data_IF_455367898565
#
_entry.id   IF_455367898565
#
_cell.length_a   1.000
_cell.length_b   1.000
_cell.length_c   1.000
_cell.angle_alpha   90.00
_cell.angle_beta   90.00
_cell.angle_gamma   90.00
#
_symmetry.space_group_name_H-M   'P 1'
#
loop_
_entity.id
_entity.type
_entity.pdbx_description
1 polymer ?
#
# COMPACT_ATOMS: atom_id res chain seq x y z
N UNK A 1 9.28 -12.64 -0.79
CA UNK A 1 8.23 -12.81 0.10
C UNK A 1 8.03 -12.36 1.49
N UNK A 2 9.53 -13.23 2.10
CA UNK A 2 10.00 -12.74 3.32
C UNK A 2 10.40 -11.24 3.50
N UNK A 3 10.83 -10.79 2.18
CA UNK A 3 11.26 -8.93 2.23
C UNK A 3 9.65 -8.38 2.73
N UNK A 4 8.68 -8.80 1.99
CA UNK A 4 7.46 -7.89 2.24
C UNK A 4 7.17 -8.55 3.63
N UNK A 5 6.43 -9.84 3.94
CA UNK A 5 6.06 -9.62 5.27
C UNK A 5 7.54 -8.83 6.63
N UNK A 6 8.64 -8.87 6.08
CA UNK A 6 9.41 -8.24 7.15
C UNK A 6 9.26 -6.99 7.40
N UNK A 7 9.14 -6.03 6.16
CA UNK A 7 8.26 -4.26 5.87
C UNK A 7 7.20 -4.34 6.87
N UNK A 8 6.16 -5.03 6.60
CA UNK A 8 4.96 -4.80 6.43
C UNK A 8 4.88 -5.29 8.27
N UNK A 9 5.61 -6.25 8.84
CA UNK A 9 5.89 -6.16 10.13
C UNK A 9 6.52 -5.66 11.14
N UNK A 10 7.27 -4.58 10.63
CA UNK A 10 8.36 -3.46 11.28
C UNK A 10 7.59 -2.80 11.68
N UNK A 11 6.41 -2.12 10.55
CA UNK A 11 5.76 -1.33 10.35
C UNK A 11 4.58 -1.43 11.51
N UNK A 12 4.10 -2.40 11.30
CA UNK A 12 3.18 -2.83 12.55
C UNK A 12 3.62 -2.76 14.03
N UNK A 13 4.79 -3.23 14.10
CA UNK A 13 5.14 -2.89 15.05
C UNK A 13 5.53 -1.43 15.79
N UNK A 14 6.25 -0.13 14.94
CA UNK A 14 6.00 0.90 14.83
C UNK A 14 4.48 1.60 15.14
N UNK A 15 3.48 0.93 14.75
CA UNK A 15 2.36 1.12 14.91
C UNK A 15 1.85 1.04 16.09
N UNK A 16 2.19 -0.13 16.78
CA UNK A 16 1.82 -0.23 17.72
C UNK A 16 2.17 0.09 18.94
N UNK A 17 3.29 0.31 18.58
CA UNK A 17 4.03 1.23 20.01
C UNK A 17 3.76 2.39 20.04
N UNK A 18 3.83 2.92 18.86
CA UNK A 18 3.00 4.25 18.80
C UNK A 18 1.15 4.23 19.46
N UNK A 19 0.40 3.80 18.75
CA UNK A 19 -0.72 3.69 19.44
C UNK A 19 -0.62 3.18 21.13
N UNK A 20 -0.06 2.65 21.60
CA UNK A 20 0.41 2.08 23.09
C UNK A 20 0.37 3.20 23.79
N UNK A 21 1.09 3.92 23.15
CA UNK A 21 1.46 5.53 23.52
C UNK A 21 0.48 6.35 23.92
N UNK A 22 -0.38 6.46 22.78
CA UNK A 22 -1.51 7.61 22.69
C UNK A 22 -2.57 6.99 23.64
N UNK A 23 -2.81 5.91 23.25
CA UNK A 23 -3.82 5.17 23.58
C UNK A 23 -3.53 5.25 25.63
N UNK A 24 -2.23 5.16 26.15
CA UNK A 24 -1.83 5.25 27.99
C UNK A 24 -2.29 6.84 28.17
N UNK A 25 -1.84 7.71 27.02
CA UNK A 25 -1.94 9.20 27.30
C UNK A 25 -3.48 9.82 27.10
N UNK A 26 -4.46 8.95 26.65
CA UNK A 26 -5.90 9.24 26.52
C UNK A 26 -6.80 8.17 27.86
N UNK A 27 -5.84 7.77 28.51
CA UNK A 27 -6.51 6.74 29.74
C UNK A 27 -6.74 7.58 30.44
N UNK A 28 -4.80 8.43 30.55
CA UNK A 28 -4.60 9.28 31.99
C UNK A 28 -5.15 10.49 31.73
N UNK A 29 -5.09 10.96 30.44
CA UNK A 29 -6.33 12.31 30.46
C UNK A 29 -7.69 11.98 31.24
N UNK A 30 -8.23 10.74 30.91
CA UNK A 30 -9.73 10.54 31.49
C UNK A 30 -9.64 10.81 32.96
N UNK A 31 -8.37 10.54 33.53
CA UNK A 31 -8.37 9.77 34.86
C UNK A 31 -7.69 10.79 35.77
N UNK A 32 -8.15 11.85 35.53
CA UNK A 32 -7.73 13.22 36.47
C UNK A 32 -6.28 13.83 35.99
N UNK A 33 -5.88 13.28 34.32
CA UNK A 33 -4.77 14.54 33.96
C UNK A 33 -3.67 13.38 33.42
N UNK A 34 -3.31 13.07 32.63
CA UNK A 34 -1.70 12.93 31.96
C UNK A 34 -0.78 13.91 32.16
N UNK A 35 0.08 13.61 33.42
CA UNK A 35 1.05 14.90 34.34
C UNK A 35 2.35 14.28 33.62
N UNK A 36 3.32 14.65 33.29
CA UNK A 36 4.71 13.75 33.63
C UNK A 36 5.44 14.76 34.13
N UNK A 37 6.59 13.66 34.80
CA UNK A 37 6.94 14.17 35.51
C UNK A 37 8.70 14.03 35.26
N UNK A 38 9.69 15.35 35.55
CA UNK A 38 10.72 15.57 35.03
C UNK A 38 11.55 15.75 36.61
N UNK A 39 13.00 15.58 36.38
CA UNK A 39 13.64 16.04 37.98
C UNK A 39 13.27 17.83 37.79
N UNK A 40 12.35 17.64 38.95
CA UNK A 40 11.44 19.24 39.07
C UNK A 40 11.02 19.94 38.59
N UNK A 41 10.54 19.45 37.55
CA UNK A 41 9.04 19.81 36.96
C UNK A 41 7.69 19.16 36.49
N UNK A 42 6.95 19.75 36.19
CA UNK A 42 5.74 18.72 35.61
C UNK A 42 5.54 19.07 34.35
N UNK A 43 4.72 18.59 33.50
CA UNK A 43 4.24 18.96 32.34
C UNK A 43 2.82 17.97 32.35
N UNK A 44 1.86 18.88 32.04
CA UNK A 44 0.39 18.19 32.07
C UNK A 44 0.38 18.67 30.21
N UNK A 45 -0.21 17.11 29.65
CA UNK A 45 -0.46 16.70 28.41
C UNK A 45 -1.49 17.63 28.12
N UNK A 46 -1.74 18.45 26.65
CA UNK A 46 -2.44 19.45 26.69
C UNK A 46 -3.62 18.12 25.56
N UNK A 47 -5.09 18.71 25.98
CA UNK A 47 -5.99 18.05 24.87
C UNK A 47 -5.51 18.61 23.22
N UNK A 48 -4.86 19.81 22.43
CA UNK A 48 -4.27 19.72 21.59
C UNK A 48 -3.11 18.87 21.22
N UNK A 49 -2.66 18.37 21.96
CA UNK A 49 -1.28 17.48 21.75
C UNK A 49 -1.95 16.07 21.67
N UNK A 50 -2.83 15.56 22.67
CA UNK A 50 -3.13 14.23 22.16
C UNK A 50 -3.86 14.62 20.46
N UNK A 51 -4.82 15.51 20.41
CA UNK A 51 -5.26 15.22 19.09
C UNK A 51 -4.31 15.14 17.63
N UNK A 52 -2.89 15.69 17.94
CA UNK A 52 -1.91 16.10 17.78
C UNK A 52 -1.31 14.38 17.26
N UNK A 53 -1.15 13.77 18.20
CA UNK A 53 -0.79 12.35 18.33
C UNK A 53 -1.78 11.17 17.44
N UNK A 54 -2.71 11.52 17.66
CA UNK A 54 -4.02 10.75 16.85
C UNK A 54 -3.91 11.10 15.57
N UNK A 55 -3.79 12.39 14.99
CA UNK A 55 -3.65 12.62 13.20
C UNK A 55 -2.18 11.39 13.01
N UNK A 56 -0.69 11.53 14.03
CA UNK A 56 0.20 10.71 13.38
C UNK A 56 0.16 9.45 13.15
N UNK A 57 -1.17 8.38 13.09
CA UNK A 57 -1.28 7.28 13.40
C UNK A 57 -2.02 7.41 11.81
N UNK A 58 -3.12 7.99 11.32
CA UNK A 58 -3.54 8.24 10.39
C UNK A 58 -2.15 8.13 9.46
N UNK A 59 -1.25 8.81 9.19
CA UNK A 59 -0.07 8.97 8.56
C UNK A 59 0.93 7.56 8.50
N UNK A 60 0.99 6.69 9.69
CA UNK A 60 1.43 5.56 9.88
C UNK A 60 0.52 4.43 9.00
N UNK A 61 -0.89 4.56 9.37
CA UNK A 61 -1.51 3.58 8.37
C UNK A 61 -1.48 3.98 7.34
N UNK A 62 -1.27 5.15 6.45
CA UNK A 62 -1.24 5.20 4.59
C UNK A 62 0.10 4.90 4.76
N UNK A 63 1.18 5.24 5.13
CA UNK A 63 2.18 4.68 5.03
C UNK A 63 2.42 3.18 4.99
N UNK A 64 1.89 2.04 6.14
CA UNK A 64 1.87 0.89 6.18
C UNK A 64 1.28 0.45 5.02
N UNK A 65 0.15 0.97 4.21
CA UNK A 65 -0.57 0.35 3.26
C UNK A 65 0.09 0.74 1.82
N UNK A 66 0.52 1.69 1.58
CA UNK A 66 1.39 2.55 0.53
C UNK A 66 2.94 1.96 0.38
N UNK A 67 3.56 1.13 1.41
CA UNK A 67 4.66 0.32 1.70
C UNK A 67 4.50 -1.06 1.25
N UNK A 68 3.61 -1.73 1.66
CA UNK A 68 3.38 -2.92 1.85
C UNK A 68 2.82 -2.85 0.18
N UNK A 69 2.15 -2.35 -0.50
CA UNK A 69 1.78 -2.53 -1.70
C UNK A 69 3.51 -2.13 -3.08
N UNK A 70 3.97 -1.19 -2.46
CA UNK A 70 5.33 -1.05 -2.99
C UNK A 70 5.96 -2.06 -3.14
N UNK A 71 6.21 -2.40 -1.94
CA UNK A 71 6.89 -4.17 -1.64
C UNK A 71 6.43 -5.09 -2.19
N UNK A 72 4.79 -5.44 -2.47
CA UNK A 72 4.26 -6.29 -2.97
C UNK A 72 4.80 -6.36 -4.91
N UNK A 73 4.30 -5.12 -5.31
CA UNK A 73 4.87 -4.60 -6.79
C UNK A 73 5.92 -5.29 -7.22
N UNK A 74 6.94 -4.83 -6.06
CA UNK A 74 8.49 -4.84 -6.49
C UNK A 74 8.79 -6.71 -6.64
N UNK A 75 8.20 -7.32 -5.29
CA UNK A 75 8.14 -9.16 -5.19
C UNK A 75 8.31 -9.21 -6.92
N UNK A 76 6.34 -9.13 -7.24
CA UNK A 76 5.72 -9.52 -8.45
C UNK A 76 7.33 -8.92 -9.68
N UNK A 77 7.56 -8.17 -9.84
CA UNK A 77 8.42 -7.64 -11.12
C UNK A 77 9.51 -8.41 -10.88
N UNK A 78 10.35 -8.68 -9.52
CA UNK A 78 11.57 -9.60 -9.62
C UNK A 78 11.18 -10.89 -9.78
N UNK A 79 9.96 -11.34 -9.17
CA UNK A 79 10.28 -12.92 -9.75
C UNK A 79 9.74 -13.34 -10.64
N UNK A 80 8.53 -12.35 -11.38
CA UNK A 80 8.51 -11.97 -12.96
C UNK A 80 9.84 -11.92 -14.14
N UNK A 81 10.80 -11.29 -13.83
CA UNK A 81 12.04 -10.92 -14.55
C UNK A 81 13.16 -12.55 -14.24
N UNK A 82 12.82 -12.62 -13.00
CA UNK A 82 13.82 -14.19 -12.66
C UNK A 82 13.54 -15.32 -12.96
N UNK A 83 11.83 -15.46 -12.92
CA UNK A 83 11.21 -16.73 -13.62
C UNK A 83 11.46 -15.97 -15.07
N UNK A 84 11.03 -16.55 -16.21
CA UNK A 84 10.82 -16.02 -17.60
C UNK A 84 12.10 -16.03 -18.44
N UNK A 85 13.07 -15.57 -17.57
CA UNK A 85 14.75 -15.77 -17.84
C UNK A 85 15.00 -15.23 -19.53
N UNK A 86 14.34 -14.07 -19.59
CA UNK A 86 14.41 -13.16 -20.42
C UNK A 86 13.05 -13.89 -21.43
N UNK A 87 12.22 -14.67 -21.74
CA UNK A 87 11.44 -15.07 -22.54
C UNK A 87 10.41 -14.50 -22.33
N UNK A 88 10.07 -13.24 -22.95
CA UNK A 88 8.67 -12.58 -22.69
C UNK A 88 7.57 -13.36 -23.00
N UNK A 89 7.79 -14.43 -24.26
CA UNK A 89 6.40 -15.45 -24.50
C UNK A 89 5.71 -16.13 -23.44
N UNK A 90 6.16 -16.49 -22.32
CA UNK A 90 6.28 -16.97 -21.22
C UNK A 90 5.52 -15.99 -20.23
N UNK A 91 5.41 -14.85 -20.56
CA UNK A 91 4.62 -13.98 -19.50
C UNK A 91 3.31 -14.25 -19.97
N UNK A 92 2.24 -14.18 -18.99
CA UNK A 92 0.63 -14.26 -19.42
C UNK A 92 0.59 -12.83 -19.66
N UNK A 93 -0.53 -12.96 -20.69
CA UNK A 93 -1.54 -11.62 -21.55
C UNK A 93 -1.43 -10.71 -20.27
N UNK A 94 -2.05 -10.16 -19.49
CA UNK A 94 -1.58 -9.33 -18.58
C UNK A 94 -0.74 -8.95 -18.06
N UNK A 95 0.65 -9.61 -17.88
CA UNK A 95 2.08 -9.19 -17.16
C UNK A 95 2.67 -8.72 -18.48
N UNK A 96 2.29 -8.89 -19.76
CA UNK A 96 3.09 -9.17 -21.04
C UNK A 96 2.26 -7.57 -21.27
N UNK A 97 1.31 -7.14 -21.41
CA UNK A 97 0.34 -5.80 -21.36
C UNK A 97 0.80 -4.60 -20.54
N UNK A 98 1.36 -4.82 -18.76
CA UNK A 98 1.66 -4.22 -17.83
C UNK A 98 3.53 -3.74 -18.27
N UNK A 99 4.03 -4.82 -18.79
CA UNK A 99 5.53 -4.59 -19.13
C UNK A 99 5.48 -3.56 -20.50
N UNK A 100 5.09 -4.05 -21.49
CA UNK A 100 4.82 -3.18 -22.56
C UNK A 100 4.13 -1.70 -22.16
N UNK A 101 3.32 -1.68 -21.48
CA UNK A 101 2.69 -0.37 -21.12
C UNK A 101 4.05 0.50 -20.28
N UNK A 102 4.41 -0.33 -19.34
CA UNK A 102 5.51 0.56 -18.83
C UNK A 102 6.98 0.94 -19.33
N UNK A 103 7.39 0.02 -20.58
CA UNK A 103 8.37 0.85 -21.65
C UNK A 103 7.84 1.47 -22.76
N UNK A 104 6.74 1.51 -23.33
CA UNK A 104 6.19 2.29 -24.26
C UNK A 104 5.86 3.66 -23.46
N UNK A 105 4.89 3.64 -22.08
CA UNK A 105 4.76 4.43 -21.63
C UNK A 105 3.89 5.62 -22.55
N UNK A 106 2.69 4.96 -23.10
CA UNK A 106 1.86 5.69 -23.60
C UNK A 106 0.78 6.81 -23.03
N UNK A 107 1.32 7.40 -21.78
CA UNK A 107 0.68 8.57 -21.24
C UNK A 107 1.62 9.81 -20.72
N UNK A 108 2.85 8.98 -21.25
CA UNK A 108 3.66 10.12 -21.22
C UNK A 108 3.69 11.50 -22.13
N UNK A 109 4.01 12.10 -22.34
CA UNK A 109 4.21 13.52 -23.67
C UNK A 109 5.43 12.96 -23.78
N UNK A 110 5.29 12.44 -25.37
CA UNK A 110 6.71 12.20 -25.57
C UNK A 110 6.90 12.71 -27.16
N UNK A 111 8.14 13.08 -27.63
CA UNK A 111 8.56 13.39 -29.14
C UNK A 111 8.35 11.69 -29.92
N UNK A 112 8.20 12.01 -31.03
CA UNK A 112 8.63 11.43 -32.32
C UNK A 112 9.89 10.21 -31.69
N UNK A 113 10.47 10.99 -31.75
CA UNK A 113 11.92 10.38 -31.50
C UNK A 113 12.08 9.67 -30.66
N UNK A 114 11.94 9.63 -29.21
CA UNK A 114 11.50 9.01 -27.85
C UNK A 114 10.66 7.94 -27.95
N UNK A 115 9.36 8.32 -28.65
CA UNK A 115 8.58 7.04 -29.07
C UNK A 115 9.78 5.93 -29.68
N UNK A 116 10.59 6.44 -31.16
CA UNK A 116 10.95 5.35 -31.82
C UNK A 116 12.03 4.48 -31.00
N UNK A 117 12.75 5.72 -30.40
CA UNK A 117 13.68 4.91 -29.08
C UNK A 117 13.39 3.75 -28.39
N UNK A 118 12.15 3.67 -27.78
CA UNK A 118 11.39 2.78 -26.56
C UNK A 118 10.87 1.84 -27.62
N UNK A 119 10.44 2.02 -29.05
CA UNK A 119 10.26 0.48 -29.79
C UNK A 119 11.02 0.09 -30.36
N UNK A 120 12.62 0.56 -30.43
CA UNK A 120 13.77 -0.15 -30.59
C UNK A 120 13.98 -0.82 -29.34
N UNK A 121 14.10 -0.17 -28.55
CA UNK A 121 14.52 -0.69 -26.98
C UNK A 121 13.35 -2.03 -26.77
N UNK A 122 12.29 -1.91 -27.38
CA UNK A 122 11.27 -3.09 -27.30
C UNK A 122 12.03 -4.10 -28.14
N UNK A 123 12.27 -3.44 -29.58
CA UNK A 123 12.56 -4.55 -30.53
C UNK A 123 13.66 -5.51 -29.73
N UNK A 124 15.22 -4.59 -29.51
CA UNK A 124 16.58 -5.58 -28.84
C UNK A 124 15.88 -6.61 -27.95
N UNK A 125 14.58 -6.01 -26.89
CA UNK A 125 14.79 -6.82 -25.61
C UNK A 125 13.52 -8.09 -25.90
N UNK A 126 13.30 -7.87 -27.19
CA UNK A 126 11.98 -9.41 -27.74
C UNK A 126 13.73 -10.06 -28.16
N UNK A 127 14.35 -9.55 -29.25
CA UNK A 127 15.40 -9.78 -29.59
C UNK A 127 16.31 -10.91 -28.38
N UNK A 128 16.37 -11.15 -27.28
CA UNK A 128 17.40 -10.85 -26.48
C UNK A 128 18.73 -10.12 -26.69
N UNK A 129 19.00 -9.11 -27.21
CA UNK A 129 20.33 -8.29 -27.06
C UNK A 129 20.38 -7.33 -26.16
N UNK A 130 19.23 -7.55 -25.65
CA UNK A 130 19.30 -6.28 -23.95
C UNK A 130 18.78 -7.48 -23.00
N UNK A 131 18.73 -7.12 -21.58
CA UNK A 131 18.16 -7.00 -20.76
C UNK A 131 16.93 -7.13 -20.40
N UNK A 132 15.93 -7.96 -20.34
CA UNK A 132 14.84 -7.43 -19.51
C UNK A 132 14.45 -7.34 -18.19
N UNK A 133 14.17 -5.78 -17.68
CA UNK A 133 13.54 -5.88 -16.53
C UNK A 133 12.34 -5.59 -16.49
N UNK A 134 11.45 -6.31 -15.40
CA UNK A 134 9.66 -6.18 -16.36
C UNK A 134 9.58 -5.29 -14.58
N UNK A 135 8.95 -3.87 -15.57
CA UNK A 135 8.05 -3.03 -14.55
C UNK A 135 6.73 -3.00 -14.70
N UNK A 136 5.74 -3.03 -13.54
CA UNK A 136 4.56 -2.32 -13.41
C UNK A 136 4.47 -1.31 -13.16
N UNK A 137 3.34 -0.31 -14.16
CA UNK A 137 3.72 1.22 -14.03
C UNK A 137 2.91 1.18 -12.49
N UNK A 138 3.30 2.37 -11.94
CA UNK A 138 3.02 2.69 -10.52
C UNK A 138 1.20 2.95 -10.92
N UNK A 139 0.42 1.85 -10.38
CA UNK A 139 -1.25 1.86 -9.83
C UNK A 139 -1.34 3.17 -9.30
N UNK A 140 -2.77 3.61 -9.64
CA UNK A 140 -3.05 4.54 -8.67
C UNK A 140 -2.68 6.22 -8.16
N UNK A 141 -1.02 5.94 -8.73
CA UNK A 141 -0.28 7.47 -8.56
C UNK A 141 0.17 7.70 -6.89
N UNK A 142 0.46 6.55 -6.20
CA UNK A 142 0.86 6.71 -4.75
C UNK A 142 -0.68 6.46 -3.92
N UNK A 143 -1.42 7.00 -4.52
CA UNK A 143 -3.19 7.39 -3.67
C UNK A 143 -3.85 5.76 -3.20
N UNK A 144 -3.36 4.74 -2.95
CA UNK A 144 -3.95 3.96 -2.67
C UNK A 144 -4.77 3.68 -1.21
N UNK A 145 -6.11 2.46 -2.21
CA UNK A 145 -6.97 2.92 -1.55
C UNK A 145 -7.66 1.19 -1.82
N UNK A 146 -9.07 0.46 -1.63
CA UNK A 146 -9.16 -0.56 -1.86
C UNK A 146 -9.22 -0.93 -3.23
N UNK A 147 -10.22 0.29 -3.89
CA UNK A 147 -10.70 0.16 -5.66
C UNK A 147 -9.12 0.23 -6.38
N UNK A 148 -8.29 0.98 -5.67
CA UNK A 148 -6.78 0.87 -6.58
C UNK A 148 -6.41 -0.10 -6.60
N UNK A 149 -6.22 -0.48 -5.11
CA UNK A 149 -5.75 -2.16 -5.15
C UNK A 149 -6.28 -3.17 -5.87
N UNK A 150 -7.52 -3.52 -5.69
CA UNK A 150 -8.18 -4.47 -6.58
C UNK A 150 -8.07 -3.91 -8.35
N UNK A 151 -7.20 -3.10 -8.42
CA UNK A 151 -7.76 -2.95 -9.81
C UNK A 151 -6.17 -2.94 -10.05
N UNK A 152 -5.34 -2.71 -9.55
CA UNK A 152 -3.83 -3.11 -9.52
C UNK A 152 -3.66 -4.80 -9.78
N UNK A 153 -4.15 -5.26 -8.62
CA UNK A 153 -3.97 -6.72 -8.37
C UNK A 153 -4.54 -7.85 -9.79
N UNK A 154 -5.76 -7.26 -10.24
CA UNK A 154 -6.56 -7.45 -11.45
C UNK A 154 -5.71 -7.53 -12.66
N UNK A 155 -5.25 -6.17 -12.68
CA UNK A 155 -4.22 -5.86 -13.99
C UNK A 155 -3.06 -6.59 -13.90
N UNK A 156 -2.64 -7.14 -12.73
CA UNK A 156 -1.52 -7.76 -12.77
C UNK A 156 -1.91 -9.39 -13.13
N UNK A 157 -3.12 -9.47 -12.52
CA UNK A 157 -3.60 -11.23 -12.61
C UNK A 157 -3.71 -12.16 -11.29
N UNK A 158 -3.49 -11.26 -10.17
CA UNK A 158 -3.57 -11.41 -8.96
C UNK A 158 -5.44 -11.68 -8.63
N UNK A 159 -6.11 -12.63 -8.47
CA UNK A 159 -7.49 -12.81 -7.72
C UNK A 159 -7.69 -12.56 -6.50
N UNK A 160 -8.53 -11.19 -5.69
CA UNK A 160 -8.59 -10.64 -4.74
C UNK A 160 -10.18 -10.68 -4.89
N UNK A 161 -10.29 -11.68 -4.13
CA UNK A 161 -12.07 -12.19 -3.52
C UNK A 161 -11.80 -12.07 -1.92
N UNK A 162 -12.18 -10.55 -1.70
CA UNK A 162 -12.59 -10.67 0.07
C UNK A 162 -13.74 -11.78 0.48
N UNK A 163 -13.29 -12.03 1.98
CA UNK A 163 -14.90 -12.77 2.08
C UNK A 163 -15.87 -11.97 2.79
N UNK A 164 -16.81 -12.33 2.74
CA UNK A 164 -17.73 -11.31 3.33
C UNK A 164 -17.90 -10.12 4.45
N UNK A 165 -16.76 -11.06 5.31
CA UNK A 165 -16.93 -10.24 6.88
C UNK A 165 -15.92 -9.45 6.35
N UNK A 166 -14.55 -9.86 5.63
CA UNK A 166 -13.52 -8.89 5.70
C UNK A 166 -13.96 -7.71 4.55
N UNK A 167 -15.11 -7.75 3.39
CA UNK A 167 -14.83 -6.83 2.82
C UNK A 167 -15.87 -6.15 3.49
N UNK A 168 -17.06 -6.48 4.16
CA UNK A 168 -18.15 -5.33 5.36
C UNK A 168 -17.54 -4.29 5.79
N UNK A 169 -16.10 -5.30 6.30
CA UNK A 169 -15.02 -4.24 7.52
C UNK A 169 -14.44 -3.13 6.73
N UNK A 170 -14.31 -3.13 5.52
CA UNK A 170 -13.39 -2.36 4.82
C UNK A 170 -14.58 -1.66 3.31
N UNK A 171 -14.90 -1.79 3.47
CA UNK A 171 -16.01 -0.96 2.54
C UNK A 171 -16.84 -0.32 3.00
N UNK A 172 -17.55 -0.54 4.63
CA UNK A 172 -18.70 -0.29 5.22
C UNK A 172 -18.39 1.47 5.31
N UNK A 173 -18.82 2.72 5.34
CA UNK A 173 -18.84 4.18 6.05
C UNK A 173 -17.91 3.51 7.61
N UNK A 174 -17.23 4.13 7.67
CA UNK A 174 -16.38 4.35 9.28
C UNK A 174 -16.63 5.85 9.75
N UNK A 175 -16.46 6.49 9.25
CA UNK A 175 -16.81 7.86 9.33
C UNK A 175 -16.45 8.82 8.66
N UNK A 176 -17.76 10.33 8.37
CA UNK A 176 -17.77 11.00 7.29
C UNK A 176 -18.30 10.42 6.18
N UNK A 177 -18.92 9.19 6.19
CA UNK A 177 -19.59 8.54 4.93
C UNK A 177 -18.00 7.77 3.61
N UNK A 178 -17.38 7.58 4.34
CA UNK A 178 -16.11 7.15 4.39
C UNK A 178 -15.57 5.95 4.55
N UNK A 179 -15.19 4.78 3.76
CA UNK A 179 -14.48 3.18 3.76
C UNK A 179 -13.21 3.70 4.77
N UNK A 180 -12.90 2.93 5.58
CA UNK A 180 -11.71 2.82 7.01
C UNK A 180 -10.56 3.42 5.79
N UNK A 181 -10.21 2.51 4.82
CA UNK A 181 -8.75 2.70 3.75
C UNK A 181 -8.81 4.08 3.15
N UNK A 182 -9.83 4.61 2.70
CA UNK A 182 -10.26 6.04 2.08
C UNK A 182 -10.33 6.82 3.14
N UNK A 183 -10.73 6.89 4.18
CA UNK A 183 -10.83 8.06 5.03
C UNK A 183 -9.40 8.16 5.43
N UNK A 184 -8.58 7.30 5.49
CA UNK A 184 -7.76 6.93 6.19
C UNK A 184 -6.30 7.71 4.67
N UNK A 185 -6.72 7.42 3.47
CA UNK A 185 -5.69 8.20 2.51
C UNK A 185 -6.12 9.42 2.16
N UNK A 186 -7.60 9.90 2.42
CA UNK A 186 -7.69 11.44 2.21
C UNK A 186 -7.55 11.80 3.12
N UNK A 187 -7.62 11.66 4.76
CA UNK A 187 -6.68 12.61 5.43
C UNK A 187 -5.42 12.51 5.28
N UNK A 188 -4.75 11.81 5.15
CA UNK A 188 -3.28 11.65 4.55
C UNK A 188 -3.19 12.66 3.44
N UNK A 189 -3.97 12.96 2.55
CA UNK A 189 -4.04 13.93 1.57
C UNK A 189 -4.30 15.33 2.10
N UNK A 190 -5.30 15.51 2.84
CA UNK A 190 -5.37 16.53 3.45
C UNK A 190 -4.24 17.36 4.08
N UNK A 191 -3.84 16.24 5.34
CA UNK A 191 -2.52 16.98 6.18
C UNK A 191 -1.16 17.34 4.99
N UNK A 192 -1.32 16.41 3.87
CA UNK A 192 0.29 16.78 2.92
C UNK A 192 -0.08 17.71 2.24
N UNK A 193 -1.23 18.51 1.92
CA UNK A 193 -1.38 19.09 1.35
C UNK A 193 -1.97 20.60 2.61
N UNK A 194 -1.53 20.54 3.12
CA UNK A 194 -2.16 21.80 4.67
C UNK A 194 -3.17 22.43 4.59
N UNK A 195 -4.27 21.18 3.85
CA UNK A 195 -5.41 21.54 3.98
C UNK A 195 -6.51 21.61 5.29
N UNK A 196 -6.08 21.04 6.16
CA UNK A 196 -6.58 20.65 8.15
C UNK A 196 -5.03 20.99 8.25
N UNK A 197 -4.87 20.99 9.52
CA UNK A 197 -3.81 20.89 10.76
C UNK A 197 -4.17 19.70 11.07
N UNK A 198 -2.31 19.33 11.83
CA UNK A 198 -2.86 18.25 12.81
C UNK A 198 -4.13 17.92 13.83
N UNK A 199 -3.82 19.10 14.53
CA UNK A 199 -4.73 19.61 15.51
C UNK A 199 -6.24 18.84 15.16
N UNK A 200 -6.58 19.55 13.89
CA UNK A 200 -8.15 19.46 13.30
C UNK A 200 -8.37 18.67 12.68
N UNK A 201 -7.50 17.63 12.33
CA UNK A 201 -7.72 16.10 12.22
C UNK A 201 -7.51 15.44 13.36
N UNK A 202 -7.51 15.63 14.74
CA UNK A 202 -7.64 14.85 15.46
C UNK A 202 -9.29 14.85 16.35
N UNK A 203 -9.57 15.91 15.77
CA UNK A 203 -11.19 16.58 16.46
C UNK A 203 -12.39 15.04 16.09
N UNK A 204 -12.98 14.69 17.11
CA UNK A 204 -13.84 13.84 17.48
C UNK A 204 -13.43 12.54 17.56
N UNK A 205 -12.25 12.05 17.95
CA UNK A 205 -11.74 11.06 17.49
C UNK A 205 -11.45 10.40 18.72
N UNK A 206 -11.56 9.30 19.22
CA UNK A 206 -11.33 7.98 20.44
C UNK A 206 -10.40 7.28 20.10
N UNK A 207 -9.25 6.97 21.54
CA UNK A 207 -8.40 5.93 20.91
C UNK A 207 -8.81 4.12 19.99
N UNK A 208 -10.23 4.16 20.42
CA UNK A 208 -10.89 2.76 20.00
C UNK A 208 -11.37 3.06 18.44
N UNK A 209 -10.94 3.71 18.36
CA UNK A 209 -11.66 4.00 16.65
C UNK A 209 -10.15 3.90 16.32
N UNK A 210 -8.84 3.98 16.82
CA UNK A 210 -8.07 3.88 15.75
C UNK A 210 -7.18 2.47 15.96
N UNK A 211 -8.15 1.66 17.13
CA UNK A 211 -7.90 0.49 17.23
C UNK A 211 -8.50 -0.45 16.01
N UNK A 212 -9.62 0.11 15.86
CA UNK A 212 -10.42 -0.62 14.95
C UNK A 212 -9.89 -0.35 13.31
N UNK A 213 -9.23 0.82 13.19
CA UNK A 213 -8.63 1.07 12.04
C UNK A 213 -7.15 0.36 11.94
N UNK A 214 -6.41 0.29 12.82
CA UNK A 214 -5.57 -0.42 12.77
C UNK A 214 -5.81 -2.02 12.51
N UNK A 215 -6.45 -2.29 13.16
CA UNK A 215 -7.33 -4.19 12.82
C UNK A 215 -7.92 -4.33 11.75
N UNK A 216 -8.35 -3.35 11.08
CA UNK A 216 -9.04 -3.26 9.72
C UNK A 216 -8.03 -3.21 8.59
N UNK A 217 -6.85 -2.78 8.59
CA UNK A 217 -5.97 -2.40 7.97
C UNK A 217 -4.79 -3.82 8.13
N UNK A 218 -4.53 -4.36 9.04
CA UNK A 218 -3.42 -5.08 9.43
C UNK A 218 -4.57 -6.61 8.96
N UNK A 219 -5.98 -6.82 8.65
CA UNK A 219 -6.59 -7.58 8.81
C UNK A 219 -6.43 -7.62 6.91
N UNK A 220 -6.89 -6.71 6.81
CA UNK A 220 -6.90 -6.09 4.66
C UNK A 220 -5.68 -6.07 4.02
N UNK A 221 -4.51 -6.12 4.94
CA UNK A 221 -3.19 -6.04 4.15
C UNK A 221 -2.20 -7.35 4.59
N UNK A 222 -2.27 -8.13 5.01
CA UNK A 222 -1.95 -9.67 5.62
C UNK A 222 -3.06 -10.00 4.38
N UNK A 223 -4.45 -10.34 3.52
CA UNK A 223 -5.22 -10.90 3.13
C UNK A 223 -4.29 -10.50 1.28
N UNK A 224 -4.20 -9.45 1.56
CA UNK A 224 -3.43 -8.68 0.42
C UNK A 224 -2.31 -9.66 0.06
N UNK A 225 -1.59 -9.53 0.80
CA UNK A 225 -0.19 -10.09 1.14
C UNK A 225 -0.08 -11.84 0.89
N UNK A 226 -1.08 -12.72 1.36
CA UNK A 226 -0.99 -14.05 0.72
C UNK A 226 -1.54 -14.57 -0.70
N UNK A 227 -2.61 -13.13 -1.01
CA UNK A 227 -3.08 -13.45 -2.34
C UNK A 227 -1.61 -13.23 -3.28
N UNK A 228 -0.64 -12.33 -2.90
CA UNK A 228 0.20 -12.01 -3.84
C UNK A 228 1.10 -13.00 -3.54
N UNK A 229 1.75 -13.86 -2.32
CA UNK A 229 2.52 -14.82 -2.15
C UNK A 229 1.98 -16.02 -2.97
N UNK A 230 0.40 -16.33 -2.85
CA UNK A 230 0.36 -17.54 -3.88
C UNK A 230 0.29 -17.17 -4.97
N UNK A 231 0.11 -16.20 -5.67
CA UNK A 231 0.62 -15.68 -7.07
C UNK A 231 2.09 -15.99 -7.46
N UNK A 232 2.73 -15.36 -6.80
CA UNK A 232 3.88 -15.94 -6.96
C UNK A 232 4.56 -17.10 -6.84
N UNK A 233 3.93 -17.92 -6.05
CA UNK A 233 4.65 -19.09 -5.94
C UNK A 233 4.33 -20.06 -6.43
N UNK A 234 3.10 -20.35 -7.50
CA UNK A 234 2.37 -20.92 -8.23
C UNK A 234 3.01 -20.22 -9.74
N UNK A 235 4.15 -19.03 -9.49
CA UNK A 235 4.70 -18.65 -10.78
C UNK A 235 3.43 -17.79 -11.84
N UNK A 236 1.95 -17.65 -11.42
CA UNK A 236 1.11 -16.94 -11.77
C UNK A 236 1.56 -16.00 -12.78
N UNK A 237 2.41 -15.34 -13.11
CA UNK A 237 3.25 -14.56 -14.16
C UNK A 237 3.48 -15.18 -15.06
N UNK A 238 3.44 -16.71 -15.36
CA UNK A 238 3.95 -17.15 -16.56
C UNK A 238 2.69 -17.59 -17.04
N UNK A 239 2.41 -18.06 -18.41
CA UNK A 239 1.52 -18.65 -19.44
C UNK A 239 1.71 -20.35 -18.98
N UNK A 240 0.71 -21.05 -18.58
CA UNK A 240 1.24 -22.52 -18.43
C UNK A 240 1.58 -23.01 -19.59
N UNK A 241 2.36 -23.73 -19.66
CA UNK A 241 2.85 -24.09 -20.92
C UNK A 241 1.99 -25.26 -21.15
N UNK A 242 1.40 -25.20 -22.61
CA UNK A 242 0.20 -26.00 -23.18
C UNK A 242 1.43 -26.70 -24.22
N UNK A 243 1.77 -28.42 -23.50
CA UNK A 243 2.22 -28.85 -24.03
C UNK A 243 1.73 -29.22 -25.51
N UNK A 244 1.86 -28.22 -26.57
CA UNK A 244 1.13 -28.94 -27.55
C UNK A 244 2.16 -30.44 -27.97
N UNK A 245 2.01 -31.50 -28.00
CA UNK A 245 2.56 -32.76 -28.20
C UNK A 245 1.65 -32.59 -29.95
#
# INVERSE_FOLDING_TARGET
MELVRSVFNDRIYDIESYFELVNNIELAISSGGAVLHFSGTSYTVKPEQQKIMYSSIYLHLYNLIESTISTLIDAVERHATLGINGQLDLLTENMRKLYVTSVAAPYELLTNEKRLEKALLLFEQVLNLRPINIKIPPGGGGNWDVIEIEKLSKSIGVNVNLSSPLKQKVMRPFRDDKAPIRLIKEIRNKLAHGSISFAECGNNHVASDFRKLIDIVKDYLRYIIDQYDAYISQHGYRTSVQTTA
#
